data_IF_640015811596
#
_entry.id   IF_640015811596
#
_cell.length_a   1.000
_cell.length_b   1.000
_cell.length_c   1.000
_cell.angle_alpha   90.00
_cell.angle_beta   90.00
_cell.angle_gamma   90.00
#
_symmetry.space_group_name_H-M   'P 1'
#
loop_
_entity.id
_entity.type
_entity.pdbx_description
1 polymer ?
#
# COMPACT_ATOMS: atom_id res chain seq x y z
N UNK A 1 -9.75 13.86 21.94
CA UNK A 1 -9.21 13.67 20.68
C UNK A 1 -9.56 12.42 19.91
N UNK A 2 -10.12 12.37 18.81
CA UNK A 2 -10.53 11.27 17.98
C UNK A 2 -9.41 10.85 17.15
N UNK A 3 -8.69 9.75 17.13
CA UNK A 3 -7.78 9.28 16.33
C UNK A 3 -8.41 8.97 14.93
N UNK A 4 -7.32 9.51 13.85
CA UNK A 4 -8.04 9.42 12.31
C UNK A 4 -6.84 9.00 11.62
N UNK A 5 -7.23 8.05 11.24
CA UNK A 5 -5.80 7.57 10.05
C UNK A 5 -6.21 7.19 8.49
N UNK A 6 -5.53 7.49 7.57
CA UNK A 6 -5.50 7.56 6.24
C UNK A 6 -4.75 5.93 5.74
N UNK A 7 -5.93 5.24 5.17
CA UNK A 7 -5.43 4.06 4.47
C UNK A 7 -5.10 4.28 3.07
N UNK A 8 -4.02 4.15 2.53
CA UNK A 8 -3.53 3.81 1.42
C UNK A 8 -3.63 2.30 0.76
N UNK A 9 -4.96 1.80 0.66
CA UNK A 9 -5.00 0.61 0.86
C UNK A 9 -5.96 0.07 -0.32
N UNK A 10 -5.88 -0.45 -1.60
CA UNK A 10 -4.49 -0.84 -1.79
C UNK A 10 -3.62 0.26 -3.11
N UNK A 11 -2.24 0.16 -2.90
CA UNK A 11 -1.51 0.81 -3.79
C UNK A 11 -1.22 -0.08 -5.03
N UNK A 12 -2.21 -0.16 -6.29
CA UNK A 12 -2.24 -0.47 -7.32
C UNK A 12 -1.19 -0.19 -8.48
N UNK A 13 -0.03 -1.32 -8.37
CA UNK A 13 1.28 -1.03 -9.98
C UNK A 13 0.70 -0.52 -10.75
N UNK A 14 1.37 0.68 -11.39
CA UNK A 14 0.56 1.75 -12.19
C UNK A 14 -0.14 2.33 -12.65
N UNK A 15 -1.27 2.55 -11.76
CA UNK A 15 -2.65 3.38 -11.10
C UNK A 15 -1.99 4.20 -9.79
N UNK A 16 -1.95 4.00 -8.77
CA UNK A 16 -1.74 4.55 -7.32
C UNK A 16 -0.98 4.17 -6.88
N UNK A 17 0.42 3.62 -7.17
CA UNK A 17 1.81 3.66 -6.84
C UNK A 17 2.75 4.59 -7.07
N UNK A 18 2.61 5.80 -7.91
CA UNK A 18 3.19 7.09 -8.01
C UNK A 18 3.63 7.69 -6.64
N UNK A 19 4.93 7.64 -6.39
CA UNK A 19 5.63 8.53 -5.63
C UNK A 19 5.00 9.47 -5.60
N UNK A 20 4.62 10.37 -6.48
CA UNK A 20 4.44 12.11 -6.21
C UNK A 20 2.93 11.74 -5.71
N UNK A 21 2.24 10.91 -6.09
CA UNK A 21 0.99 10.98 -5.58
C UNK A 21 1.03 10.45 -3.84
N UNK A 22 1.45 9.31 -3.81
CA UNK A 22 1.91 9.12 -2.23
C UNK A 22 1.89 9.97 -1.29
N UNK A 23 3.52 10.39 -1.80
CA UNK A 23 3.76 11.55 -1.05
C UNK A 23 2.83 12.78 -1.47
N UNK A 24 2.19 13.35 -2.13
CA UNK A 24 1.20 13.94 -2.46
C UNK A 24 -0.29 13.81 -0.96
N UNK A 25 -0.36 12.91 -1.13
CA UNK A 25 -2.10 12.22 -0.53
C UNK A 25 -1.51 12.61 0.64
N UNK A 26 -0.15 12.05 1.37
CA UNK A 26 -0.11 11.71 2.82
C UNK A 26 0.50 13.18 3.29
N UNK A 27 1.09 14.16 2.48
CA UNK A 27 1.39 16.03 2.79
C UNK A 27 -0.26 16.27 3.56
N UNK A 28 -0.90 16.53 2.32
CA UNK A 28 -2.31 17.49 2.14
C UNK A 28 -2.78 16.70 3.64
N UNK A 29 -3.42 15.09 3.77
CA UNK A 29 -4.08 14.93 4.72
C UNK A 29 -2.68 14.70 6.57
N UNK A 30 -1.78 15.17 6.55
CA UNK A 30 -0.87 15.26 7.55
C UNK A 30 -1.10 15.80 8.72
N UNK A 31 -2.20 16.98 8.42
CA UNK A 31 -2.54 17.64 10.17
C UNK A 31 -3.80 16.97 10.21
N UNK A 32 -4.10 16.34 9.46
CA UNK A 32 -5.49 15.83 10.22
C UNK A 32 -5.57 14.45 10.60
N UNK A 33 -4.27 13.55 10.37
CA UNK A 33 -4.48 12.39 10.61
C UNK A 33 -3.26 12.11 11.31
N UNK A 34 -3.39 10.77 12.54
CA UNK A 34 -2.35 10.61 13.28
C UNK A 34 -2.17 9.23 13.24
N UNK A 35 -1.98 8.50 11.70
CA UNK A 35 -1.81 7.51 11.38
C UNK A 35 -1.69 6.97 9.86
N UNK A 36 -0.72 6.71 9.24
CA UNK A 36 -0.97 6.62 7.68
C UNK A 36 -0.98 4.45 7.89
N UNK A 37 -1.82 3.98 7.26
CA UNK A 37 -1.95 2.60 6.85
C UNK A 37 -1.64 2.22 5.59
N UNK A 38 -0.82 1.24 5.12
CA UNK A 38 -0.39 0.88 3.66
C UNK A 38 -0.32 -0.50 3.16
N UNK A 39 -1.47 -1.10 2.15
CA UNK A 39 -1.09 -2.86 1.89
C UNK A 39 -0.93 -2.14 0.10
N UNK A 40 -0.88 -3.22 -0.23
CA UNK A 40 -0.33 -3.38 -1.83
C UNK A 40 -1.26 -4.13 -2.50
N UNK A 41 -1.69 -3.94 -3.69
CA UNK A 41 -2.66 -4.52 -4.43
C UNK A 41 -2.64 -6.30 -4.01
N UNK A 42 -3.10 -6.81 -3.43
CA UNK A 42 -3.01 -8.39 -3.83
C UNK A 42 -4.24 -9.20 -4.35
N UNK A 43 -4.22 -9.06 -6.04
CA UNK A 43 -5.69 -9.72 -6.15
C UNK A 43 -5.98 -10.82 -6.31
N UNK A 44 -7.06 -11.28 -5.99
CA UNK A 44 -7.40 -12.97 -6.47
C UNK A 44 -7.33 -12.92 -8.19
N UNK A 45 -8.26 -14.38 -7.79
CA UNK A 45 -7.98 -14.50 -9.53
C UNK A 45 -8.87 -13.33 -10.26
N UNK A 46 -10.31 -13.59 -9.20
CA UNK A 46 -11.61 -13.02 -10.13
C UNK A 46 -10.97 -10.77 -10.12
N UNK A 47 -10.60 -10.52 -9.58
CA UNK A 47 -10.07 -9.28 -9.08
C UNK A 47 -9.09 -9.11 -9.89
N UNK A 48 -7.90 -9.63 -10.60
CA UNK A 48 -6.91 -9.95 -11.31
C UNK A 48 -7.83 -9.41 -12.66
N UNK A 49 -8.67 -10.42 -13.13
CA UNK A 49 -9.19 -10.26 -14.27
C UNK A 49 -10.21 -9.20 -14.37
N UNK A 50 -10.75 -8.72 -13.59
CA UNK A 50 -11.09 -7.03 -13.53
C UNK A 50 -10.46 -6.01 -13.95
N UNK A 51 -9.27 -6.05 -12.97
CA UNK A 51 -8.26 -5.17 -13.23
C UNK A 51 -8.01 -4.98 -14.53
N UNK A 52 -7.69 -6.53 -15.04
CA UNK A 52 -6.80 -6.31 -16.31
C UNK A 52 -7.79 -6.11 -17.57
N UNK A 53 -9.06 -6.16 -16.90
CA UNK A 53 -10.81 -5.76 -18.08
C UNK A 53 -10.32 -4.19 -18.21
N UNK A 54 -10.38 -3.93 -17.22
CA UNK A 54 -10.96 -2.44 -17.19
C UNK A 54 -9.67 -1.68 -18.09
N UNK A 55 -8.00 -2.34 -17.36
CA UNK A 55 -6.98 -1.46 -18.27
C UNK A 55 -5.98 -3.03 -18.87
N UNK A 56 -6.55 -3.13 -20.14
CA UNK A 56 -6.17 -4.13 -21.12
C UNK A 56 -4.26 -3.79 -21.14
N UNK A 57 -3.74 -2.33 -21.16
CA UNK A 57 -2.37 -2.08 -21.26
C UNK A 57 -1.74 -2.45 -19.76
N UNK A 58 -2.38 -3.16 -18.79
CA UNK A 58 -1.41 -3.73 -17.90
C UNK A 58 -1.54 -5.14 -17.92
N UNK A 59 -2.43 -5.97 -18.80
CA UNK A 59 -1.95 -7.60 -18.80
C UNK A 59 -0.77 -8.00 -18.70
N UNK A 60 -0.35 -7.56 -19.65
CA UNK A 60 0.92 -8.05 -19.91
C UNK A 60 2.20 -8.29 -18.54
N UNK A 61 2.13 -6.82 -18.15
CA UNK A 61 2.65 -6.35 -16.73
C UNK A 61 3.04 -7.04 -15.77
N UNK A 62 1.49 -7.02 -15.44
CA UNK A 62 0.63 -7.93 -14.14
C UNK A 62 0.98 -9.57 -14.65
N UNK A 63 0.99 -9.69 -15.77
CA UNK A 63 0.89 -11.74 -15.66
C UNK A 63 2.75 -11.75 -15.37
N UNK A 64 3.57 -10.71 -15.33
CA UNK A 64 5.29 -10.88 -15.22
C UNK A 64 5.42 -10.30 -13.99
N UNK A 65 4.66 -9.73 -13.03
CA UNK A 65 4.87 -9.28 -11.78
C UNK A 65 4.80 -9.54 -10.88
N UNK A 66 2.73 -10.30 -11.01
CA UNK A 66 2.11 -11.16 -9.89
C UNK A 66 2.34 -12.63 -10.36
N UNK A 67 3.83 -12.99 -10.08
CA UNK A 67 4.07 -14.67 -9.90
C UNK A 67 3.87 -15.59 -8.77
N UNK A 68 4.10 -14.74 -7.03
CA UNK A 68 4.07 -15.21 -6.14
C UNK A 68 2.91 -15.21 -5.41
N UNK A 69 2.85 -16.00 -4.92
CA UNK A 69 1.09 -16.90 -4.49
C UNK A 69 1.21 -17.25 -3.00
N UNK A 70 0.26 -16.80 -2.39
CA UNK A 70 -0.23 -17.34 -1.05
C UNK A 70 -1.52 -16.70 -0.92
N UNK A 71 -1.87 -18.40 -0.35
CA UNK A 71 -3.23 -18.45 -0.38
C UNK A 71 -4.22 -17.89 -1.77
N UNK A 72 -5.72 -17.64 -1.72
CA UNK A 72 -6.03 -17.56 -2.93
C UNK A 72 -5.44 -16.12 -3.53
N UNK A 73 -4.49 -15.18 -2.89
CA UNK A 73 -4.26 -14.29 -3.69
C UNK A 73 -2.80 -14.15 -3.96
N UNK A 74 -2.86 -12.83 -4.79
CA UNK A 74 -1.26 -12.80 -6.10
C UNK A 74 -0.70 -11.73 -5.04
N UNK A 75 0.64 -11.63 -4.88
CA UNK A 75 1.35 -11.13 -4.47
C UNK A 75 2.55 -10.16 -5.27
N UNK A 76 3.02 -9.12 -5.19
CA UNK A 76 3.58 -8.26 -5.96
C UNK A 76 5.34 -8.77 -5.56
N UNK A 77 6.25 -8.69 -6.14
CA UNK A 77 7.45 -9.26 -5.61
C UNK A 77 7.69 -8.36 -4.33
N UNK A 78 8.37 -9.07 -3.52
CA UNK A 78 8.89 -8.91 -2.02
C UNK A 78 10.32 -7.33 -2.32
N UNK A 79 10.72 -7.04 -3.29
CA UNK A 79 11.63 -5.85 -3.46
C UNK A 79 10.85 -5.25 -3.78
N UNK A 80 9.50 -5.08 -4.73
CA UNK A 80 8.63 -4.12 -5.10
C UNK A 80 7.88 -3.38 -3.71
N UNK A 81 7.05 -4.16 -3.34
CA UNK A 81 6.79 -4.71 -1.98
C UNK A 81 7.49 -3.28 -1.13
N UNK A 82 8.78 -4.20 -0.85
CA UNK A 82 8.96 -3.27 -0.09
C UNK A 82 9.50 -1.79 -0.10
N UNK A 83 9.57 -1.42 -1.47
CA UNK A 83 10.25 0.06 -1.95
C UNK A 83 8.78 0.84 -1.49
N UNK A 84 7.65 0.45 -1.70
CA UNK A 84 6.49 0.98 -1.97
C UNK A 84 6.45 1.47 -0.13
N UNK A 85 6.20 0.20 0.56
CA UNK A 85 6.09 0.29 1.68
C UNK A 85 7.04 1.46 2.43
N UNK A 86 8.27 1.69 2.30
CA UNK A 86 9.41 2.23 2.70
C UNK A 86 9.11 3.65 2.18
N UNK A 87 8.96 3.95 0.57
CA UNK A 87 8.47 4.90 0.72
C UNK A 87 7.27 5.80 1.63
N UNK A 88 6.00 5.16 1.45
CA UNK A 88 5.15 5.87 2.34
C UNK A 88 5.20 5.86 3.76
N UNK A 89 6.48 4.98 4.56
CA UNK A 89 6.82 5.14 5.51
C UNK A 89 7.60 6.20 6.10
N UNK A 90 8.38 6.86 4.91
CA UNK A 90 9.71 7.88 4.92
C UNK A 90 8.65 8.93 5.27
N UNK A 91 7.30 8.94 4.08
CA UNK A 91 6.92 10.00 4.25
C UNK A 91 5.90 10.40 5.48
N UNK A 92 5.34 9.35 5.71
CA UNK A 92 4.70 9.41 6.90
C UNK A 92 5.55 10.32 7.93
N UNK A 93 6.61 9.25 8.38
CA UNK A 93 7.77 9.85 9.55
C UNK A 93 8.26 11.11 9.53
N UNK A 94 8.53 11.58 8.18
CA UNK A 94 8.57 13.25 7.74
C UNK A 94 7.70 14.00 8.11
N UNK A 95 6.44 13.55 8.32
CA UNK A 95 5.08 14.48 8.94
C UNK A 95 4.85 14.17 9.77
N UNK A 96 5.43 13.55 11.26
CA UNK A 96 5.57 12.98 12.62
C UNK A 96 4.23 12.20 12.96
N UNK A 97 4.04 11.16 11.86
CA UNK A 97 2.43 10.91 11.42
C UNK A 97 3.62 8.84 12.16
N UNK A 98 2.54 8.31 12.50
CA UNK A 98 2.06 6.98 13.04
C UNK A 98 2.09 5.88 11.36
N UNK A 99 3.03 4.54 11.47
CA UNK A 99 3.02 4.19 10.20
C UNK A 99 2.92 2.62 10.81
N UNK A 100 1.89 1.83 9.72
CA UNK A 100 2.10 0.28 9.87
C UNK A 100 1.53 0.29 8.30
N UNK A 101 1.75 -1.01 8.07
CA UNK A 101 1.41 -2.03 6.78
C UNK A 101 1.10 -3.27 7.07
N UNK A 102 -0.08 -3.56 6.13
CA UNK A 102 -0.76 -4.66 6.45
C UNK A 102 -0.79 -5.46 5.17
N UNK A 103 -0.66 -7.17 6.01
CA UNK A 103 -0.08 -8.01 5.32
C UNK A 103 0.75 -8.20 4.80
N UNK A 104 1.73 -7.65 4.49
CA UNK A 104 3.20 -7.62 3.64
C UNK A 104 4.45 -8.42 4.11
N UNK A 105 4.60 -8.53 5.54
CA UNK A 105 5.87 -9.76 5.78
C UNK A 105 6.72 -8.40 6.75
N UNK A 106 6.29 -7.04 7.02
CA UNK A 106 7.18 -5.81 6.99
C UNK A 106 6.91 -5.06 8.77
N UNK A 107 6.23 -5.99 9.38
CA UNK A 107 5.69 -5.29 10.57
C UNK A 107 6.81 -4.68 11.39
N UNK A 108 8.40 -5.06 11.21
CA UNK A 108 9.35 -4.26 11.71
C UNK A 108 9.29 -3.02 11.34
N UNK A 109 8.61 -2.48 10.40
CA UNK A 109 8.62 -1.14 10.01
C UNK A 109 7.82 -0.71 10.58
N UNK A 110 6.61 -0.88 11.29
CA UNK A 110 5.31 -0.73 11.81
C UNK A 110 5.54 0.14 12.63
N UNK A 111 5.12 1.45 13.22
CA UNK A 111 5.56 2.00 14.22
C UNK A 111 3.89 2.18 15.19
N UNK A 112 3.09 1.37 14.52
CA UNK A 112 1.72 1.60 15.62
C UNK A 112 1.21 0.18 14.57
N UNK A 113 -0.25 -0.44 15.54
CA UNK A 113 -0.91 -1.31 14.61
C UNK A 113 -1.41 -1.25 13.60
N UNK A 114 -2.06 -2.14 12.75
CA UNK A 114 -2.54 -1.57 11.53
C UNK A 114 -4.25 -1.52 11.69
N UNK A 115 -4.53 -2.11 12.30
CA UNK A 115 -6.15 -1.78 13.08
C UNK A 115 -6.68 -0.27 13.33
N UNK A 116 -5.23 0.65 12.90
CA UNK A 116 -5.95 1.84 13.27
C UNK A 116 -5.99 2.77 14.76
N UNK A 117 -5.60 1.75 16.00
CA UNK A 117 -5.54 1.85 17.20
C UNK A 117 -4.23 2.98 17.59
N UNK A 118 -4.00 2.90 17.09
CA UNK A 118 -2.48 3.96 17.03
C UNK A 118 -1.35 3.20 18.34
N UNK A 119 -1.80 1.97 18.98
CA UNK A 119 -1.24 1.19 19.43
C UNK A 119 0.14 0.67 19.54
#
# INVERSE_FOLDING_TARGET
KIRTSLRLDPLIPDITDNQDNICDVIEKCAKYIDQVIVSTFKPRFDSMERITKAFPHLKEKYSTIYKEREGNSLYLPKDLRLSLIELARNEAIKHNLKFSSCREGFSYLNTATCDGSGV
#
